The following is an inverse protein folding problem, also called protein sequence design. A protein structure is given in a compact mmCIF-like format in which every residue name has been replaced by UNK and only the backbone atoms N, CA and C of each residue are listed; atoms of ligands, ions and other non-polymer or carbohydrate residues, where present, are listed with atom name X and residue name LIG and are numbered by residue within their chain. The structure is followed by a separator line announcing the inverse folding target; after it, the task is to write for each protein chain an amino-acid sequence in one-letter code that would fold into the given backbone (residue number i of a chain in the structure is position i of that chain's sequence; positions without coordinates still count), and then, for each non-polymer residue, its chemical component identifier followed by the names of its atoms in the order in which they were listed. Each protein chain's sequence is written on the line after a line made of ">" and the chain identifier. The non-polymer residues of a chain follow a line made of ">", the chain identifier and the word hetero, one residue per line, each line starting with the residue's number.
data_IF_712379078483
#
_entry.id   IF_712379078483
#
_cell.length_a   1.000
_cell.length_b   1.000
_cell.length_c   1.000
_cell.angle_alpha   90.00
_cell.angle_beta   90.00
_cell.angle_gamma   90.00
#
_symmetry.space_group_name_H-M   'P 1'
#
loop_
_entity.id
_entity.type
_entity.pdbx_description
1 polymer ?
#
# COMPACT_ATOMS: atom_id res chain seq x y z
N UNK A 1 49.40 -23.97 11.41
CA UNK A 1 47.82 -24.64 12.39
C UNK A 1 47.31 -23.36 12.86
N UNK A 2 47.60 -23.23 13.62
CA UNK A 2 46.68 -21.79 14.66
C UNK A 2 46.19 -20.87 14.05
N UNK A 3 46.79 -20.33 13.19
CA UNK A 3 46.19 -19.22 12.03
C UNK A 3 45.20 -19.56 11.22
N UNK A 4 44.93 -20.51 10.37
CA UNK A 4 44.11 -21.34 9.63
C UNK A 4 42.88 -21.49 10.77
N UNK A 5 42.64 -21.55 11.72
CA UNK A 5 41.77 -21.82 12.85
C UNK A 5 41.11 -20.02 13.25
N UNK A 6 41.93 -19.56 13.39
CA UNK A 6 42.16 -17.98 13.79
C UNK A 6 40.73 -17.27 12.69
N UNK A 7 41.66 -17.66 11.47
CA UNK A 7 40.93 -17.16 9.97
C UNK A 7 39.43 -17.62 10.20
N UNK A 8 39.31 -18.69 10.38
CA UNK A 8 37.93 -19.68 9.99
C UNK A 8 36.86 -18.96 10.94
N UNK A 9 37.49 -18.78 12.12
CA UNK A 9 36.73 -18.26 13.18
C UNK A 9 36.46 -16.81 12.89
N UNK A 10 37.46 -15.90 12.28
CA UNK A 10 37.00 -15.03 11.91
C UNK A 10 35.84 -14.68 10.78
N UNK A 11 36.24 -15.19 10.36
CA UNK A 11 35.03 -16.09 9.10
C UNK A 11 33.79 -16.47 9.30
N UNK A 12 33.75 -17.12 10.20
CA UNK A 12 32.27 -17.32 10.91
C UNK A 12 31.70 -16.58 11.64
N UNK A 13 32.52 -15.53 12.44
CA UNK A 13 31.81 -14.39 13.01
C UNK A 13 31.45 -13.58 11.86
N UNK A 14 32.46 -12.87 11.00
CA UNK A 14 31.67 -12.50 9.85
C UNK A 14 30.02 -12.69 8.98
N UNK A 15 30.07 -14.17 8.79
CA UNK A 15 29.17 -15.20 8.27
C UNK A 15 27.85 -14.48 9.51
N UNK A 16 28.13 -14.59 10.40
CA UNK A 16 27.10 -14.63 11.36
C UNK A 16 27.43 -13.13 11.81
N UNK A 17 27.77 -12.40 11.51
CA UNK A 17 27.28 -10.61 11.79
C UNK A 17 26.71 -10.50 10.87
N UNK A 18 26.74 -11.14 9.02
CA UNK A 18 25.79 -10.53 8.18
C UNK A 18 24.41 -10.94 7.99
N UNK A 19 24.56 -12.29 8.73
CA UNK A 19 23.11 -13.11 9.37
C UNK A 19 22.06 -12.20 10.13
N UNK A 20 23.14 -11.76 11.01
CA UNK A 20 22.38 -10.97 12.05
C UNK A 20 21.99 -9.46 11.88
N UNK A 21 22.78 -8.70 11.26
CA UNK A 21 22.85 -7.28 10.81
C UNK A 21 22.56 -6.80 9.58
N UNK A 22 22.97 -7.84 8.29
CA UNK A 22 22.71 -7.32 6.91
C UNK A 22 21.40 -8.45 6.33
N UNK A 23 21.34 -8.91 6.40
CA UNK A 23 20.02 -9.95 6.04
C UNK A 23 18.91 -9.86 6.74
N UNK A 24 18.37 -8.78 7.68
CA UNK A 24 16.81 -8.50 8.27
C UNK A 24 16.42 -7.32 7.71
N UNK A 25 17.80 -6.20 7.31
CA UNK A 25 17.41 -5.09 6.14
C UNK A 25 16.98 -5.31 4.73
N UNK A 26 18.13 -6.49 4.25
CA UNK A 26 17.97 -6.90 2.60
C UNK A 26 16.69 -7.61 2.69
N UNK A 27 16.18 -8.56 3.90
CA UNK A 27 14.86 -9.17 3.61
C UNK A 27 13.50 -8.14 3.63
N UNK A 28 13.73 -6.80 4.27
CA UNK A 28 12.87 -5.93 4.44
C UNK A 28 13.11 -4.87 2.74
N UNK A 29 13.73 -4.81 2.26
CA UNK A 29 13.67 -4.53 1.06
C UNK A 29 13.62 -5.00 0.06
N UNK A 30 13.71 -6.18 -0.07
CA UNK A 30 13.52 -7.24 -0.93
C UNK A 30 11.96 -7.56 -0.55
N UNK A 31 11.33 -7.75 -0.12
CA UNK A 31 9.67 -7.41 0.53
C UNK A 31 9.19 -5.99 -0.23
N UNK A 32 9.16 -4.67 0.77
CA UNK A 32 8.98 -3.96 -0.61
C UNK A 32 9.36 -3.90 -1.44
N UNK A 33 10.41 -4.04 -1.94
CA UNK A 33 10.22 -4.17 -3.82
C UNK A 33 9.50 -5.21 -4.40
N UNK A 34 8.98 -6.02 -3.96
CA UNK A 34 8.41 -7.07 -4.30
C UNK A 34 6.90 -6.73 -4.21
N UNK A 35 6.39 -5.80 -3.20
CA UNK A 35 5.37 -4.91 -3.28
C UNK A 35 5.49 -3.80 -4.14
N UNK A 36 5.91 -3.22 -4.35
CA UNK A 36 6.35 -2.16 -4.90
C UNK A 36 6.22 -2.76 -6.88
N UNK A 37 6.60 -4.18 -6.78
CA UNK A 37 6.61 -4.74 -8.43
C UNK A 37 4.72 -4.85 -8.83
N UNK A 38 4.27 -5.62 -7.50
CA UNK A 38 2.87 -5.75 -7.76
C UNK A 38 2.15 -4.26 -7.74
N UNK A 39 2.75 -3.50 -7.13
CA UNK A 39 1.44 -2.38 -7.35
C UNK A 39 1.84 -1.42 -8.58
N UNK A 40 3.10 -1.26 -8.99
CA UNK A 40 3.50 -1.36 -10.48
C UNK A 40 2.11 -1.51 -11.35
N UNK A 41 2.43 -3.01 -11.32
CA UNK A 41 0.83 -3.46 -12.38
C UNK A 41 -0.61 -2.93 -12.26
N UNK A 42 -1.05 -2.20 -11.12
CA UNK A 42 -1.94 -1.39 -11.14
C UNK A 42 -2.03 -0.64 -12.06
N UNK A 43 -3.83 -0.56 -12.78
CA UNK A 43 -3.89 0.18 -13.75
C UNK A 43 -3.33 2.03 -13.56
N UNK A 44 -2.44 2.34 -14.22
CA UNK A 44 -1.93 3.95 -13.44
C UNK A 44 -2.20 4.82 -14.19
N UNK A 45 -3.23 5.04 -15.21
CA UNK A 45 -4.73 5.87 -15.23
C UNK A 45 -5.25 6.44 -14.11
N UNK A 46 -5.48 5.60 -13.26
CA UNK A 46 -6.21 5.28 -11.40
C UNK A 46 -5.48 5.58 -10.45
N UNK A 47 -4.71 4.69 -10.46
CA UNK A 47 -3.68 4.43 -9.20
C UNK A 47 -1.81 4.73 -9.56
N UNK A 48 -1.28 5.82 -8.33
CA UNK A 48 -0.27 6.62 -8.27
C UNK A 48 0.55 6.35 -6.87
N UNK A 49 1.63 5.66 -7.46
CA UNK A 49 2.20 4.87 -6.23
C UNK A 49 3.53 5.75 -5.57
N UNK A 50 3.91 6.07 -4.57
CA UNK A 50 4.58 6.63 -3.65
C UNK A 50 5.16 5.86 -2.84
N UNK A 51 6.62 5.07 -2.83
CA UNK A 51 7.47 4.56 -1.83
C UNK A 51 8.19 5.38 -1.00
N UNK A 52 8.78 4.81 0.13
CA UNK A 52 9.20 5.33 1.22
C UNK A 52 9.48 6.72 1.63
N UNK A 53 8.08 7.01 1.85
CA UNK A 53 7.41 8.87 2.38
C UNK A 53 7.82 8.82 3.48
N UNK A 54 8.43 9.92 3.90
CA UNK A 54 8.93 10.00 5.28
C UNK A 54 7.97 11.29 5.87
N UNK A 55 7.30 11.27 6.74
CA UNK A 55 6.13 12.05 7.46
C UNK A 55 6.26 12.50 8.44
N UNK A 56 6.25 13.51 8.86
CA UNK A 56 6.36 14.16 10.52
C UNK A 56 5.00 13.79 11.41
N UNK A 57 4.65 12.51 12.11
CA UNK A 57 3.56 12.75 13.15
C UNK A 57 4.24 13.06 14.32
N UNK A 58 2.95 12.92 15.54
CA UNK A 58 3.51 13.60 16.85
C UNK A 58 4.19 13.30 18.12
N UNK A 59 4.92 12.05 17.19
CA UNK A 59 6.10 11.53 17.64
C UNK A 59 7.41 11.47 17.38
N UNK A 60 7.61 12.03 16.05
CA UNK A 60 8.62 12.39 15.16
C UNK A 60 8.61 11.58 14.00
N UNK A 61 9.79 11.76 13.73
CA UNK A 61 9.50 11.23 11.91
C UNK A 61 9.33 9.75 11.96
N UNK A 62 8.64 9.54 10.85
CA UNK A 62 7.89 8.05 10.51
C UNK A 62 8.21 8.04 9.04
N UNK A 63 8.75 6.82 8.36
CA UNK A 63 8.72 5.80 7.56
C UNK A 63 7.01 5.69 7.09
N UNK A 64 6.56 5.68 5.49
CA UNK A 64 5.78 4.93 5.16
C UNK A 64 6.45 4.18 3.88
N UNK A 65 6.05 2.97 4.02
CA UNK A 65 6.97 1.73 3.17
C UNK A 65 5.84 2.60 1.79
N UNK A 66 4.61 1.99 1.92
CA UNK A 66 4.10 2.81 0.73
C UNK A 66 2.66 3.14 0.60
N UNK A 67 2.23 4.21 -0.44
CA UNK A 67 1.06 5.01 -0.59
C UNK A 67 0.72 4.75 -1.82
N UNK A 68 -0.40 4.24 -2.02
CA UNK A 68 -1.17 4.48 -3.54
C UNK A 68 -2.10 4.93 -3.47
N UNK A 69 -2.33 6.16 -4.07
CA UNK A 69 -3.37 7.23 -4.75
C UNK A 69 -4.52 7.40 -5.36
N UNK A 70 -5.35 6.95 -5.02
CA UNK A 70 -6.69 6.75 -6.41
C UNK A 70 -7.49 8.15 -6.13
N UNK A 71 -8.44 8.50 -6.96
CA UNK A 71 -10.11 8.57 -6.52
C UNK A 71 -10.67 7.90 -5.68
N UNK A 72 -10.51 6.59 -5.62
CA UNK A 72 -10.93 5.61 -4.13
C UNK A 72 -10.59 5.41 -2.84
N UNK A 73 -9.88 6.22 -2.91
CA UNK A 73 -8.83 6.97 -1.40
C UNK A 73 -7.20 6.31 -1.02
N UNK A 74 -7.11 7.11 -0.41
CA UNK A 74 -5.82 7.09 -0.36
C UNK A 74 -5.30 5.50 0.56
N UNK A 75 -4.80 4.72 -0.33
CA UNK A 75 -4.03 3.17 0.34
C UNK A 75 -2.69 3.20 1.14
N UNK A 76 -2.61 3.41 2.89
CA UNK A 76 -1.79 3.17 3.43
C UNK A 76 -1.17 1.69 3.62
N UNK A 77 0.18 1.44 3.18
CA UNK A 77 0.33 0.11 3.15
C UNK A 77 1.93 -0.24 3.65
N UNK A 78 1.48 -1.05 4.55
CA UNK A 78 2.98 -1.94 5.75
C UNK A 78 3.15 -2.76 4.80
N UNK A 79 4.35 -3.05 4.04
CA UNK A 79 5.31 -4.34 4.25
C UNK A 79 5.76 -5.25 5.33
N UNK A 80 5.23 -6.13 5.22
CA UNK A 80 6.31 -6.98 6.30
C UNK A 80 7.00 -8.20 5.37
N UNK A 81 7.83 -8.80 5.84
CA UNK A 81 8.56 -10.03 4.87
C UNK A 81 9.32 -10.66 5.63
N UNK A 82 8.64 -11.87 6.36
CA UNK A 82 9.44 -12.68 7.66
C UNK A 82 9.26 -14.27 6.90
N UNK A 83 9.74 -14.72 8.48
CA UNK A 83 9.71 -16.77 7.65
C UNK A 83 8.88 -17.00 9.06
N UNK A 84 7.91 -18.24 8.73
CA UNK A 84 7.76 -19.07 9.86
C UNK A 84 5.93 -18.66 10.08
N UNK A 85 6.25 -18.79 11.48
CA UNK A 85 4.44 -19.00 12.02
C UNK A 85 4.38 -17.73 12.95
N UNK A 86 2.85 -16.91 12.31
CA UNK A 86 2.99 -15.82 13.40
C UNK A 86 1.42 -15.58 14.03
N UNK A 87 1.38 -15.80 15.23
CA UNK A 87 0.59 -15.47 16.18
C UNK A 87 -0.39 -14.38 16.78
N UNK A 88 -1.55 -14.07 17.16
CA UNK A 88 -1.52 -12.82 17.59
C UNK A 88 -2.74 -12.59 17.72
N UNK A 89 -3.57 -11.45 17.73
CA UNK A 89 -5.12 -10.88 17.55
C UNK A 89 -5.00 -9.92 16.98
N UNK A 90 -6.20 -9.33 16.05
CA UNK A 90 -6.77 -8.04 15.71
C UNK A 90 -6.53 -6.73 16.78
N UNK A 91 -6.83 -6.86 17.63
CA UNK A 91 -6.19 -6.10 18.80
C UNK A 91 -4.97 -5.85 19.42
N UNK A 92 -4.32 -6.72 19.60
CA UNK A 92 -3.03 -7.47 20.36
C UNK A 92 -2.09 -6.14 20.38
N UNK A 93 -1.69 -5.69 20.89
CA UNK A 93 -0.15 -4.83 20.82
C UNK A 93 0.45 -5.10 20.15
N UNK A 94 0.68 -6.07 20.21
CA UNK A 94 1.81 -7.17 19.71
C UNK A 94 1.54 -8.43 19.23
N UNK A 95 2.41 -9.14 18.19
CA UNK A 95 1.94 -9.96 17.55
C UNK A 95 3.60 -10.70 17.63
N UNK A 96 3.49 -12.32 17.62
CA UNK A 96 4.57 -13.20 18.10
C UNK A 96 4.97 -13.91 16.48
N UNK A 97 6.20 -13.99 16.30
CA UNK A 97 6.96 -14.87 15.09
C UNK A 97 7.68 -16.10 15.81
N UNK A 98 7.30 -17.50 15.72
CA UNK A 98 7.91 -18.44 15.93
C UNK A 98 8.73 -18.73 14.15
N UNK A 99 9.74 -19.15 14.51
CA UNK A 99 10.67 -19.32 13.55
C UNK A 99 12.01 -20.31 13.62
N UNK A 100 12.72 -21.71 13.51
CA UNK A 100 13.44 -22.17 13.73
C UNK A 100 13.62 -22.40 15.07
N UNK A 101 12.31 -23.01 15.86
CA UNK A 101 12.27 -22.89 17.30
C UNK A 101 12.86 -21.45 18.61
N UNK A 102 12.60 -20.31 17.68
CA UNK A 102 12.92 -18.79 18.14
C UNK A 102 11.55 -18.71 18.25
N UNK A 103 11.19 -17.78 19.37
CA UNK A 103 9.81 -16.88 19.41
C UNK A 103 10.52 -15.57 19.29
N UNK A 104 9.85 -14.37 18.22
CA UNK A 104 10.34 -12.99 18.31
C UNK A 104 8.98 -12.24 18.41
N UNK A 105 8.97 -11.73 19.66
CA UNK A 105 7.68 -9.77 19.78
C UNK A 105 7.87 -9.27 18.58
N UNK A 106 6.81 -8.72 18.09
CA UNK A 106 6.85 -7.54 17.16
C UNK A 106 5.57 -6.35 17.15
N UNK A 107 5.94 -5.23 16.80
CA UNK A 107 5.03 -4.33 17.12
C UNK A 107 3.83 -4.55 16.06
N UNK A 108 2.19 -4.77 16.40
CA UNK A 108 1.50 -5.58 16.03
C UNK A 108 1.14 -4.45 14.40
N UNK A 109 1.50 -5.20 13.32
CA UNK A 109 1.71 -4.54 11.93
C UNK A 109 0.33 -3.29 11.86
N UNK A 110 -0.87 -3.77 12.39
CA UNK A 110 -1.90 -2.95 11.84
C UNK A 110 -2.22 -1.81 12.56
N UNK A 111 -1.85 -1.64 13.95
CA UNK A 111 -1.51 -0.27 14.68
C UNK A 111 -0.52 0.74 14.13
N UNK A 112 1.10 -0.62 13.94
CA UNK A 112 1.78 0.61 13.00
C UNK A 112 1.78 1.37 12.39
N UNK A 113 0.75 0.69 11.02
CA UNK A 113 0.50 1.72 9.80
C UNK A 113 -0.77 2.60 10.61
N UNK A 114 -1.50 2.13 11.22
CA UNK A 114 -2.75 3.07 11.93
C UNK A 114 -1.87 4.53 12.26
N UNK A 115 -0.47 3.97 13.13
CA UNK A 115 0.01 5.38 13.18
C UNK A 115 0.85 5.95 12.25
N UNK A 116 1.25 5.26 11.22
CA UNK A 116 1.56 6.08 10.06
C UNK A 116 0.33 7.03 8.87
N UNK A 117 -0.74 6.20 8.67
CA UNK A 117 -2.35 6.90 8.79
C UNK A 117 -2.71 8.21 9.46
N UNK A 118 -2.20 8.23 10.65
CA UNK A 118 -2.22 9.41 11.91
C UNK A 118 -1.18 10.24 11.46
N UNK A 119 -0.32 10.02 10.61
CA UNK A 119 0.61 10.98 10.32
C UNK A 119 0.64 11.54 9.30
N UNK A 120 0.09 10.79 8.12
CA UNK A 120 -0.07 11.14 7.13
C UNK A 120 -1.76 12.26 6.32
N UNK A 121 -3.02 11.74 7.40
CA UNK A 121 -4.04 11.74 7.52
C UNK A 121 -3.80 13.97 8.22
N UNK A 122 -3.13 14.09 9.34
CA UNK A 122 -2.47 15.27 9.83
C UNK A 122 -1.97 15.81 8.79
N UNK A 123 -0.85 15.43 7.68
CA UNK A 123 -0.14 15.75 6.54
C UNK A 123 -0.97 16.53 5.86
N UNK A 124 -2.00 15.48 5.00
CA UNK A 124 -2.73 15.97 4.24
C UNK A 124 -4.05 16.88 4.61
N UNK A 125 -4.34 16.94 5.82
CA UNK A 125 -5.47 17.67 6.03
C UNK A 125 -6.60 16.94 5.72
N UNK A 126 -6.49 15.08 5.96
CA UNK A 126 -7.81 14.88 4.96
C UNK A 126 -8.42 14.04 6.33
N UNK A 127 -9.77 13.75 5.98
CA UNK A 127 -10.47 12.73 7.25
C UNK A 127 -10.06 11.14 7.17
N UNK A 128 -9.98 10.45 8.16
CA UNK A 128 -9.08 9.30 7.82
C UNK A 128 -10.21 8.31 6.51
N UNK A 129 -11.21 8.59 7.10
CA UNK A 129 -12.57 7.63 6.32
C UNK A 129 -11.97 7.60 4.37
N UNK A 130 -11.01 8.43 4.42
CA UNK A 130 -10.59 8.19 2.87
C UNK A 130 -9.38 7.48 3.22
N UNK A 131 -8.91 6.93 3.92
CA UNK A 131 -7.34 6.71 3.63
C UNK A 131 -7.79 4.98 4.44
N UNK A 132 -6.83 3.85 3.76
CA UNK A 132 -7.41 2.58 3.90
C UNK A 132 -6.06 1.82 4.33
N UNK A 133 -5.88 1.31 5.56
CA UNK A 133 -4.95 0.75 6.20
C UNK A 133 -4.96 -0.88 5.55
N UNK A 134 -3.90 -0.80 5.06
CA UNK A 134 -3.56 -2.32 4.22
C UNK A 134 -2.06 -2.43 4.92
N UNK A 135 -2.53 -3.98 5.56
CA UNK A 135 -0.99 -5.13 5.87
C UNK A 135 -0.81 -5.55 4.68
N UNK A 136 0.81 -6.13 4.53
CA UNK A 136 0.53 -7.08 3.17
C UNK A 136 2.45 -7.62 3.84
N UNK A 137 1.69 -9.06 3.76
CA UNK A 137 2.96 -10.40 4.52
C UNK A 137 3.23 -10.76 2.48
N UNK A 138 4.72 -10.54 2.58
CA UNK A 138 5.64 -10.88 0.87
C UNK A 138 6.53 -11.72 0.95
N UNK A 139 6.82 -12.43 2.34
CA UNK A 139 7.38 -12.97 2.67
C UNK A 139 7.30 -14.80 3.14
N UNK A 140 7.50 -15.65 3.35
CA UNK A 140 7.38 -17.41 3.72
C UNK A 140 6.22 -17.28 5.16
N UNK A 141 5.53 -16.24 5.31
CA UNK A 141 5.21 -16.33 6.82
C UNK A 141 3.37 -16.88 6.66
N UNK A 142 3.25 -17.71 7.69
CA UNK A 142 2.09 -18.14 7.83
C UNK A 142 1.29 -17.31 9.24
N UNK A 143 0.16 -16.91 9.00
CA UNK A 143 -1.03 -16.09 9.78
C UNK A 143 -1.48 -17.57 10.68
N UNK A 144 -1.90 -17.80 11.67
CA UNK A 144 -2.33 -18.91 13.01
C UNK A 144 -3.74 -18.08 13.37
N UNK A 145 -3.78 -17.41 12.65
CA UNK A 145 -5.14 -16.43 12.93
C UNK A 145 -5.63 -15.78 11.91
N UNK A 146 -7.10 -15.16 12.32
CA UNK A 146 -7.85 -14.00 11.14
C UNK A 146 -7.26 -12.83 11.78
N UNK A 147 -6.68 -12.35 11.01
CA UNK A 147 -5.44 -11.27 11.47
C UNK A 147 -7.18 -9.61 10.29
N UNK A 148 -8.34 -10.30 10.04
CA UNK A 148 -8.89 -9.41 9.63
C UNK A 148 -8.99 -8.87 7.97
N UNK A 149 -10.38 -8.56 7.24
CA UNK A 149 -9.79 -8.66 5.50
C UNK A 149 -8.41 -7.42 5.63
N UNK A 150 -8.27 -6.98 5.84
CA UNK A 150 -6.91 -5.51 5.82
C UNK A 150 -5.49 -6.23 5.58
N UNK A 151 -5.47 -7.37 6.23
CA UNK A 151 -4.13 -8.08 6.60
C UNK A 151 -4.24 -9.01 4.93
N UNK A 152 -3.34 -8.85 4.51
CA UNK A 152 -3.47 -9.97 3.01
C UNK A 152 -1.91 -10.58 2.63
N UNK A 153 -2.14 -11.42 1.72
CA UNK A 153 -0.62 -11.60 1.41
C UNK A 153 -0.51 -10.97 0.28
N UNK A 154 0.91 -11.28 -0.69
CA UNK A 154 1.21 -10.51 -1.62
C UNK A 154 0.40 -10.77 -2.94
N UNK A 155 0.16 -11.82 -3.01
CA UNK A 155 -0.65 -12.57 -4.19
C UNK A 155 -1.99 -11.70 -4.53
N UNK A 156 -2.19 -11.79 -3.01
CA UNK A 156 -3.73 -10.66 -2.49
C UNK A 156 -4.37 -9.48 -2.72
N UNK A 157 -3.06 -8.68 -2.61
CA UNK A 157 -3.26 -7.09 -2.73
C UNK A 157 -3.33 -6.38 -3.97
N UNK A 158 -2.80 -6.91 -4.94
CA UNK A 158 -3.44 -7.02 -6.29
C UNK A 158 -5.27 -6.11 -6.46
N UNK A 159 -5.71 -7.62 -6.15
CA UNK A 159 -7.27 -7.67 -5.82
C UNK A 159 -7.95 -7.09 -4.80
N UNK A 160 -7.03 -6.87 -3.56
CA UNK A 160 -7.54 -6.18 -2.57
C UNK A 160 -7.44 -4.45 -2.87
N UNK A 161 -6.67 -3.79 -3.88
CA UNK A 161 -7.09 -2.38 -4.05
C UNK A 161 -7.74 -2.12 -5.06
N UNK A 162 -7.96 -3.00 -6.00
CA UNK A 162 -8.88 -3.56 -7.49
C UNK A 162 -10.15 -3.20 -6.54
N UNK A 163 -10.15 -4.01 -5.73
CA UNK A 163 -11.59 -4.23 -4.79
C UNK A 163 -12.22 -2.84 -3.94
N UNK A 164 -12.08 -1.56 -3.91
CA UNK A 164 -12.33 -0.66 -3.87
C UNK A 164 -13.06 0.08 -4.59
N UNK A 165 -14.44 0.46 -4.47
CA UNK A 165 -15.13 1.19 -5.69
C UNK A 165 -15.61 2.58 -5.46
N UNK A 166 -15.73 2.75 -4.11
CA UNK A 166 -16.31 3.62 -3.65
C UNK A 166 -15.43 5.45 -3.88
N UNK A 167 -16.42 5.92 -4.57
CA UNK A 167 -15.27 7.20 -4.79
C UNK A 167 -15.63 8.23 -3.72
N UNK A 168 -13.80 8.48 -3.40
CA UNK A 168 -13.60 9.15 -1.94
C UNK A 168 -12.78 10.61 -2.55
N UNK A 169 -12.26 10.19 -3.50
CA UNK A 169 -11.43 11.88 -3.33
C UNK A 169 -11.70 12.57 -5.34
N UNK A 170 -12.22 13.21 -5.18
CA UNK A 170 -12.06 14.16 -6.36
C UNK A 170 -10.81 14.38 -7.06
N UNK A 171 -11.08 14.21 -8.64
CA UNK A 171 -9.90 14.26 -9.97
C UNK A 171 -8.51 15.91 -8.85
N UNK A 172 -9.54 17.10 -8.34
CA UNK A 172 -8.44 18.21 -7.98
C UNK A 172 -8.03 17.50 -6.94
N UNK A 173 -8.66 17.04 -5.81
CA UNK A 173 -8.16 16.24 -4.63
C UNK A 173 -6.79 15.34 -4.62
N UNK A 174 -7.02 14.30 -5.96
CA UNK A 174 -5.75 13.72 -6.02
C UNK A 174 -4.35 14.01 -6.64
N UNK A 175 -5.40 15.31 -7.37
CA UNK A 175 -3.92 16.15 -8.00
C UNK A 175 -3.19 16.93 -6.46
N UNK A 176 -3.74 17.36 -5.98
CA UNK A 176 -3.24 18.29 -4.74
C UNK A 176 -2.73 17.10 -3.74
N UNK A 177 -3.09 16.63 -3.35
CA UNK A 177 -2.11 14.86 -2.35
C UNK A 177 -0.96 14.55 -3.10
N UNK A 178 -1.28 14.36 -4.35
CA UNK A 178 -0.38 14.27 -5.50
C UNK A 178 1.21 15.23 -5.15
N UNK A 179 0.65 16.16 -4.88
CA UNK A 179 1.91 17.58 -5.13
C UNK A 179 2.46 17.54 -3.75
N UNK A 180 1.37 17.03 -2.92
CA UNK A 180 1.87 16.77 -1.27
C UNK A 180 2.67 15.88 -0.94
N UNK A 181 2.54 14.45 -2.00
CA UNK A 181 3.07 13.63 -1.30
C UNK A 181 5.01 13.38 -2.20
N UNK A 182 4.47 14.16 -3.23
CA UNK A 182 5.77 14.42 -3.97
C UNK A 182 6.58 15.27 -3.37
N UNK A 183 6.55 16.55 -2.58
CA UNK A 183 6.83 17.31 -2.21
C UNK A 183 7.69 16.74 -0.44
N UNK A 184 7.70 15.22 0.20
CA UNK A 184 7.83 14.97 0.51
C UNK A 184 9.16 13.79 0.30
N UNK A 185 9.08 13.12 -1.08
CA UNK A 185 9.98 12.00 -1.55
C UNK A 185 11.18 13.05 -2.13
N UNK A 186 11.26 14.46 -2.35
CA UNK A 186 12.48 15.04 -3.20
C UNK A 186 12.23 16.28 -3.38
N UNK A 187 14.01 17.33 -3.00
CA UNK A 187 13.58 18.97 -3.51
C UNK A 187 13.60 18.62 -4.96
N UNK A 188 13.58 17.78 -5.94
CA UNK A 188 13.71 17.73 -7.44
C UNK A 188 12.44 18.48 -8.29
N UNK A 189 12.74 19.11 -8.85
CA UNK A 189 11.10 20.09 -9.06
C UNK A 189 10.84 19.35 -10.36
N UNK A 190 11.92 18.54 -10.90
CA UNK A 190 12.04 17.90 -12.60
C UNK A 190 11.08 16.63 -12.20
N UNK A 191 11.72 15.44 -11.47
CA UNK A 191 10.40 14.75 -10.89
C UNK A 191 8.96 15.14 -10.50
N UNK A 192 9.04 16.29 -9.67
CA UNK A 192 7.43 16.65 -9.53
C UNK A 192 6.73 16.76 -10.68
N UNK A 193 7.04 17.73 -11.89
CA UNK A 193 6.40 18.52 -13.04
C UNK A 193 6.44 16.91 -14.05
N UNK A 194 7.27 16.11 -14.13
CA UNK A 194 6.99 14.94 -15.00
C UNK A 194 5.52 14.24 -14.26
N UNK A 195 5.46 14.39 -13.13
CA UNK A 195 4.64 13.33 -12.53
C UNK A 195 3.22 13.97 -12.32
N UNK A 196 3.33 15.53 -11.89
CA UNK A 196 2.24 15.88 -12.04
C UNK A 196 1.82 16.17 -13.82
N UNK A 197 2.51 16.51 -14.33
CA UNK A 197 1.73 16.28 -16.09
C UNK A 197 1.40 15.06 -16.60
N UNK A 198 2.11 13.70 -15.99
CA UNK A 198 1.29 12.40 -16.08
C UNK A 198 -0.31 11.98 -15.57
N UNK A 199 -0.26 12.72 -14.04
CA UNK A 199 -1.27 12.71 -12.92
C UNK A 199 -2.65 13.69 -13.88
N UNK A 200 -2.26 14.73 -14.03
CA UNK A 200 -3.72 15.60 -14.93
C UNK A 200 -3.85 15.17 -16.50
N UNK A 201 -2.69 14.36 -17.32
CA UNK A 201 -3.37 13.61 -18.18
C UNK A 201 -4.20 12.84 -18.05
N UNK A 202 -4.03 11.70 -17.27
CA UNK A 202 -4.92 10.72 -16.71
C UNK A 202 -6.10 11.09 -16.11
N UNK A 203 -6.65 11.95 -15.18
CA UNK A 203 -7.74 12.28 -15.17
C UNK A 203 -8.63 12.92 -15.96
N UNK A 204 -8.15 13.79 -16.72
CA UNK A 204 -8.82 13.93 -18.44
C UNK A 204 -9.11 12.82 -19.10
N UNK A 205 -8.28 11.56 -19.08
CA UNK A 205 -8.80 10.40 -19.60
C UNK A 205 -10.27 9.67 -19.09
N UNK A 206 -10.15 9.60 -17.69
CA UNK A 206 -11.16 9.26 -17.05
C UNK A 206 -12.61 9.90 -16.95
N UNK A 207 -12.03 11.16 -16.78
CA UNK A 207 -13.27 12.56 -16.76
C UNK A 207 -14.46 12.04 -18.14
N UNK A 208 -12.92 12.15 -19.27
CA UNK A 208 -13.84 12.11 -20.49
C UNK A 208 -14.50 10.86 -20.65
N UNK A 209 -13.74 9.74 -20.50
CA UNK A 209 -14.63 8.31 -20.18
C UNK A 209 -15.77 8.30 -19.34
N UNK A 210 -16.12 8.60 -18.39
CA UNK A 210 -17.21 8.80 -17.43
C UNK A 210 -18.07 9.75 -18.20
N UNK A 211 -17.81 11.14 -18.65
CA UNK A 211 -18.84 12.19 -19.48
C UNK A 211 -19.53 11.12 -20.66
N UNK A 212 -18.51 10.36 -21.27
CA UNK A 212 -19.15 9.56 -22.26
C UNK A 212 -20.12 7.84 -21.68
N UNK A 213 -19.95 8.18 -21.00
CA UNK A 213 -20.44 6.70 -20.14
C UNK A 213 -19.96 5.49 -20.37
N UNK A 214 -18.37 5.58 -20.62
CA UNK A 214 -17.35 4.71 -20.77
C UNK A 214 -17.11 3.75 -18.94
N UNK A 215 -16.72 2.81 -18.86
CA UNK A 215 -16.26 2.20 -18.00
C UNK A 215 -15.10 2.86 -17.72
N UNK A 216 -14.12 3.28 -16.90
CA UNK A 216 -12.44 3.14 -16.87
C UNK A 216 -11.77 2.53 -16.38
N UNK A 217 -12.87 1.42 -16.29
CA UNK A 217 -11.75 0.08 -15.56
C UNK A 217 -11.64 -0.78 -16.51
N UNK A 218 -12.90 -1.28 -17.76
CA UNK A 218 -12.84 -2.07 -19.09
C UNK A 218 -12.79 -1.24 -20.31
N UNK A 219 -13.43 -0.60 -20.46
CA UNK A 219 -14.14 0.26 -21.88
C UNK A 219 -15.67 0.04 -21.77
N UNK A 220 -16.27 -0.77 -21.07
CA UNK A 220 -17.29 -1.40 -21.02
C UNK A 220 -18.13 -0.13 -20.97
N UNK A 221 -19.30 -0.03 -21.69
CA UNK A 221 -20.70 0.86 -21.47
C UNK A 221 -20.98 1.09 -19.55
N UNK A 222 -21.62 2.10 -19.28
CA UNK A 222 -22.21 2.32 -17.81
C UNK A 222 -23.54 2.53 -18.27
N UNK A 223 -24.20 1.71 -17.11
CA UNK A 223 -25.44 1.69 -17.30
C UNK A 223 -25.90 2.11 -15.58
N UNK A 224 -26.91 2.63 -15.59
CA UNK A 224 -27.92 3.33 -14.15
C UNK A 224 -28.95 2.29 -13.74
N UNK A 225 -28.40 2.11 -12.59
CA UNK A 225 -28.65 0.52 -11.54
C UNK A 225 -29.91 1.60 -10.16
N UNK A 226 -30.47 0.88 -9.37
CA UNK A 226 -30.60 0.70 -8.21
C UNK A 226 -30.19 -0.63 -7.13
N UNK A 227 -29.72 0.27 -6.36
CA UNK A 227 -29.27 -0.16 -5.19
C UNK A 227 -29.85 0.19 -3.88
N UNK A 228 -29.76 -0.95 -2.74
CA UNK A 228 -30.23 -0.85 -1.11
C UNK A 228 -29.88 1.13 -0.88
N UNK A 229 -28.82 1.69 -1.27
CA UNK A 229 -28.17 2.48 -0.84
C UNK A 229 -28.88 4.15 -2.03
N UNK A 230 -29.69 3.49 -2.67
CA UNK A 230 -29.94 4.43 -4.14
C UNK A 230 -29.74 4.18 -5.34
N UNK A 231 -29.42 5.13 -6.69
CA UNK A 231 -29.25 4.92 -7.71
C UNK A 231 -27.64 5.21 -8.02
N UNK A 232 -26.63 4.30 -9.30
CA UNK A 232 -25.76 4.21 -9.47
C UNK A 232 -25.49 3.67 -10.74
N UNK A 233 -24.60 4.17 -11.50
CA UNK A 233 -24.02 3.50 -12.70
C UNK A 233 -23.20 2.50 -12.50
N UNK A 234 -23.31 1.25 -12.30
CA UNK A 234 -22.36 0.01 -13.03
C UNK A 234 -22.01 -0.23 -14.59
N UNK A 235 -20.98 -1.17 -14.37
CA UNK A 235 -20.41 -1.64 -15.76
C UNK A 235 -21.41 -2.64 -16.31
N UNK A 236 -21.44 -2.68 -17.80
CA UNK A 236 -22.58 -3.93 -18.21
C UNK A 236 -21.62 -4.66 -18.23
N UNK A 237 -20.29 -4.82 -18.13
CA UNK A 237 -19.85 -6.27 -18.04
C UNK A 237 -19.53 -6.81 -16.75
N UNK A 238 -20.52 -6.44 -15.79
CA UNK A 238 -20.71 -7.10 -14.57
C UNK A 238 -21.17 -8.76 -15.15
N UNK A 239 -20.59 -9.95 -13.76
CA UNK A 239 -19.71 -9.88 -13.48
C UNK A 239 -18.70 -9.68 -13.26
N UNK A 240 -17.56 -9.60 -14.47
CA UNK A 240 -16.36 -9.77 -14.59
C UNK A 240 -15.63 -8.36 -14.69
N UNK A 241 -16.67 -7.23 -14.72
CA UNK A 241 -16.30 -5.73 -14.61
C UNK A 241 -17.75 -5.56 -13.23
N UNK A 242 -16.85 -5.39 -12.15
CA UNK A 242 -17.56 -4.95 -10.88
C UNK A 242 -17.35 -3.27 -10.51
N UNK A 243 -17.08 -2.10 -11.94
CA UNK A 243 -17.00 -1.19 -11.55
C UNK A 243 -18.17 -0.44 -11.55
N UNK A 244 -18.27 0.22 -10.26
CA UNK A 244 -19.75 1.14 -9.74
C UNK A 244 -18.79 2.99 -9.75
N UNK A 245 -20.20 3.82 -10.34
CA UNK A 245 -19.98 4.96 -9.82
C UNK A 245 -20.93 5.80 -9.00
N UNK A 246 -21.34 6.44 -8.12
CA UNK A 246 -22.85 7.08 -7.39
C UNK A 246 -23.53 7.90 -8.40
N UNK A 247 -24.76 7.85 -8.76
CA UNK A 247 -25.24 8.76 -10.18
C UNK A 247 -25.23 10.42 -9.97
N UNK A 248 -24.99 10.86 -8.39
CA UNK A 248 -24.70 11.76 -8.43
C UNK A 248 -23.23 12.39 -8.26
N UNK A 249 -22.38 11.39 -8.77
CA UNK A 249 -20.25 11.42 -8.53
C UNK A 249 -20.64 11.57 -10.06
N UNK A 250 -21.48 11.47 -10.91
CA UNK A 250 -21.31 11.27 -12.46
C UNK A 250 -21.90 11.98 -13.10
#
# INVERSE_FOLDING_TARGET
>A
MHIIWIVIIILFILLFAIDLFLIPKLRGNLGEHRVHKILNRLPKDRYFVFNDLVVKGDRGLTQIDHVVLSIYGIFVIETKNMRGHIYGSINGREWTKYSYGWKLKFMNPIHQNYGHIKALESFLGKPENSLHNIVVFAGDEKLQFDAGKNVVYDDELFDKICSFKDILLTPDEVTKISQLLLALKTNDKEVHQEHMKEINSRLDEIDNKLDNGICPKCGGRLVLRKGKYGEFYGCSNYPKCRYTIGKDDY
#
